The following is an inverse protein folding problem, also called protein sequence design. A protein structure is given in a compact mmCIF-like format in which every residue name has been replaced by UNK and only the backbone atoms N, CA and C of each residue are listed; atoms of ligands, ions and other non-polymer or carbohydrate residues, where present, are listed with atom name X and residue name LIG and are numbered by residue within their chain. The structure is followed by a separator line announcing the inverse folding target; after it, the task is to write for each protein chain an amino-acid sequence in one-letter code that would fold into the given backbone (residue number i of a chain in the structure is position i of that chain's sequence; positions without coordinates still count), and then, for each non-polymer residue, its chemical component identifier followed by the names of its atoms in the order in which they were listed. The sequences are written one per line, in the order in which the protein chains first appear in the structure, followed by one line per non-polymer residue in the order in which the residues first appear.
data_IF_078358859012
#
_entry.id   IF_078358859012
#
_cell.length_a   1.000
_cell.length_b   1.000
_cell.length_c   1.000
_cell.angle_alpha   90.00
_cell.angle_beta   90.00
_cell.angle_gamma   90.00
#
_symmetry.space_group_name_H-M   'P 1'
#
loop_
_entity.id
_entity.type
_entity.pdbx_description
1 polymer ?
#
# COMPACT_ATOMS: atom_id res chain seq x y z
N UNK A 1 9.67 13.45 -19.12
CA UNK A 1 10.33 13.24 -17.52
C UNK A 1 9.51 12.43 -16.40
N UNK A 2 10.71 11.05 -16.19
CA UNK A 2 10.63 10.28 -15.46
C UNK A 2 9.56 10.20 -14.25
N UNK A 3 8.60 9.50 -13.92
CA UNK A 3 8.30 9.07 -12.79
C UNK A 3 9.13 9.16 -11.49
N UNK A 4 10.25 8.35 -11.85
CA UNK A 4 11.64 8.86 -10.34
C UNK A 4 12.09 9.68 -11.13
N UNK A 5 12.51 10.47 -9.54
CA UNK A 5 13.51 11.61 -9.64
C UNK A 5 14.68 11.93 -8.97
N UNK A 6 14.46 10.94 -8.06
CA UNK A 6 15.60 10.71 -6.87
C UNK A 6 15.59 9.33 -7.13
N UNK A 7 17.12 8.88 -6.85
CA UNK A 7 17.90 7.04 -7.09
C UNK A 7 18.53 6.94 -5.79
N UNK A 8 18.56 5.78 -5.17
CA UNK A 8 19.33 6.22 -4.20
C UNK A 8 19.76 4.09 -4.67
N UNK A 9 21.35 3.80 -4.43
CA UNK A 9 21.15 2.17 -4.97
C UNK A 9 22.87 1.87 -4.28
N UNK A 10 22.25 0.94 -2.83
CA UNK A 10 23.20 -0.03 -2.42
C UNK A 10 23.83 -0.69 -3.39
N UNK A 11 24.88 -0.67 -3.93
CA UNK A 11 25.98 -1.21 -4.68
C UNK A 11 26.85 -2.40 -4.10
N UNK A 12 26.51 -3.77 -4.45
CA UNK A 12 27.32 -4.92 -4.10
C UNK A 12 27.96 -5.77 -5.17
N UNK A 13 28.46 -5.07 -6.11
CA UNK A 13 28.72 -5.63 -7.65
C UNK A 13 30.01 -5.55 -7.92
N UNK A 14 30.55 -6.69 -8.12
CA UNK A 14 32.15 -7.66 -8.33
C UNK A 14 32.50 -7.01 -9.56
N UNK A 15 31.82 -7.38 -10.51
CA UNK A 15 32.13 -7.27 -11.97
C UNK A 15 32.23 -5.73 -12.55
N UNK A 16 33.33 -5.25 -12.60
CA UNK A 16 33.17 -3.81 -13.38
C UNK A 16 32.09 -3.84 -14.52
N UNK A 17 31.90 -4.20 -15.39
CA UNK A 17 31.39 -4.02 -16.59
C UNK A 17 29.55 -4.10 -16.25
N UNK A 18 29.75 -5.25 -15.05
CA UNK A 18 27.76 -4.66 -14.84
C UNK A 18 27.74 -3.47 -13.74
N UNK A 19 28.89 -3.07 -12.89
CA UNK A 19 28.84 -1.75 -12.43
C UNK A 19 28.64 -0.69 -12.80
N UNK A 20 29.26 -0.47 -13.94
CA UNK A 20 29.47 0.63 -15.23
C UNK A 20 28.28 0.41 -15.96
N UNK A 21 27.53 -1.08 -15.85
CA UNK A 21 26.00 -0.88 -16.88
C UNK A 21 24.90 -0.11 -15.65
N UNK A 22 24.74 -0.71 -13.89
CA UNK A 22 23.96 -0.35 -13.29
C UNK A 22 24.19 1.29 -13.15
N UNK A 23 25.61 1.59 -12.86
CA UNK A 23 25.52 3.69 -13.07
C UNK A 23 25.35 4.06 -14.05
N UNK A 24 25.33 3.67 -15.67
CA UNK A 24 24.73 4.49 -16.43
C UNK A 24 23.44 4.03 -15.97
N UNK A 25 22.20 2.69 -15.77
CA UNK A 25 20.92 3.33 -16.10
C UNK A 25 20.29 4.15 -14.92
N UNK A 26 20.99 4.23 -14.11
CA UNK A 26 20.60 4.87 -12.85
C UNK A 26 20.67 6.03 -13.17
N UNK A 27 22.37 6.70 -13.72
CA UNK A 27 22.20 8.32 -14.20
C UNK A 27 21.30 8.69 -15.33
N UNK A 28 20.49 7.51 -16.07
CA UNK A 28 19.04 8.22 -16.90
C UNK A 28 18.20 8.38 -16.18
N UNK A 29 18.27 7.66 -15.29
CA UNK A 29 16.56 8.29 -14.53
C UNK A 29 17.24 9.38 -13.30
N UNK A 30 18.16 9.59 -13.04
CA UNK A 30 18.52 10.59 -12.11
C UNK A 30 20.17 10.95 -12.08
N UNK A 31 20.28 12.11 -12.56
CA UNK A 31 21.75 12.76 -12.69
C UNK A 31 22.48 13.31 -11.23
N UNK A 32 21.44 13.11 -10.84
CA UNK A 32 21.59 13.37 -9.07
C UNK A 32 22.07 12.41 -7.99
N UNK A 33 22.23 10.74 -8.44
CA UNK A 33 22.10 9.72 -7.87
C UNK A 33 23.08 9.54 -7.17
N UNK A 34 22.28 8.90 -5.65
CA UNK A 34 23.18 8.48 -4.37
C UNK A 34 23.52 7.11 -4.45
N UNK A 35 24.73 6.58 -4.94
CA UNK A 35 25.41 5.39 -5.53
C UNK A 35 26.08 4.80 -3.76
N UNK A 36 26.27 3.81 -2.77
CA UNK A 36 26.50 3.71 -2.18
C UNK A 36 27.00 2.49 -2.25
N UNK A 37 28.36 2.23 -2.40
CA UNK A 37 29.17 0.74 -2.90
C UNK A 37 29.66 0.01 -1.45
N UNK A 38 29.47 -1.36 -1.38
CA UNK A 38 29.90 -1.76 -0.08
C UNK A 38 31.51 -2.62 -0.96
N UNK A 39 32.05 -1.59 0.21
CA UNK A 39 33.71 -1.65 0.36
C UNK A 39 33.95 -3.50 0.15
N UNK A 40 35.20 -4.15 -0.58
CA UNK A 40 35.39 -5.38 -0.46
C UNK A 40 35.18 -5.69 1.42
N UNK A 41 36.43 -5.12 1.39
CA UNK A 41 36.48 -5.21 3.32
C UNK A 41 34.98 -5.42 4.49
N UNK A 42 33.96 -4.91 3.88
CA UNK A 42 32.87 -4.74 4.63
C UNK A 42 31.91 -5.59 3.64
N UNK A 43 31.51 -6.27 2.10
CA UNK A 43 30.96 -6.45 1.94
C UNK A 43 30.47 -7.94 2.11
N UNK A 44 30.98 -8.40 3.23
CA UNK A 44 30.80 -9.37 3.94
C UNK A 44 29.71 -9.40 5.24
N UNK A 45 29.62 -8.52 5.83
CA UNK A 45 29.60 -7.88 7.29
C UNK A 45 28.15 -6.97 7.18
N UNK A 46 27.15 -7.96 7.62
CA UNK A 46 25.51 -7.69 8.14
C UNK A 46 25.73 -6.44 8.47
N UNK A 47 26.02 -6.03 10.01
CA UNK A 47 26.42 -4.94 10.33
C UNK A 47 26.86 -3.85 9.60
N UNK A 48 27.75 -3.70 8.94
CA UNK A 48 28.20 -2.46 7.74
C UNK A 48 27.29 -2.34 6.64
N UNK A 49 25.82 -3.32 6.62
CA UNK A 49 25.20 -2.93 5.63
C UNK A 49 24.31 -2.53 6.31
N UNK A 50 23.89 -3.15 7.39
CA UNK A 50 22.74 -2.27 8.04
C UNK A 50 22.79 -0.78 8.22
N UNK A 51 24.32 -0.18 9.33
CA UNK A 51 24.16 1.14 9.09
C UNK A 51 24.68 1.98 7.81
N UNK A 52 25.15 1.22 6.74
CA UNK A 52 25.15 1.85 5.15
C UNK A 52 24.20 2.40 4.59
N UNK A 53 22.84 1.34 5.07
CA UNK A 53 21.25 1.59 4.32
C UNK A 53 20.42 2.29 5.09
N UNK A 54 20.72 2.33 6.48
CA UNK A 54 19.77 3.51 7.31
C UNK A 54 20.62 4.83 7.16
N UNK A 55 21.75 5.16 6.81
CA UNK A 55 22.28 6.29 6.48
C UNK A 55 22.02 6.61 5.11
N UNK A 56 21.84 5.82 4.74
CA UNK A 56 21.32 6.48 2.93
C UNK A 56 19.68 6.57 3.36
N UNK A 57 18.69 5.74 3.90
CA UNK A 57 17.48 6.24 4.28
C UNK A 57 17.14 7.31 4.86
N UNK A 58 17.67 7.32 6.07
CA UNK A 58 17.54 9.12 6.61
C UNK A 58 17.88 10.09 5.88
N UNK A 59 19.28 9.83 4.89
CA UNK A 59 19.68 10.64 4.16
C UNK A 59 18.90 11.23 3.04
N UNK A 60 18.01 10.38 2.59
CA UNK A 60 16.88 10.75 1.33
C UNK A 60 15.72 10.93 1.73
N UNK A 61 15.50 10.62 3.14
CA UNK A 61 13.97 11.19 3.72
C UNK A 61 14.11 11.97 4.07
N UNK A 62 14.97 12.85 4.92
CA UNK A 62 15.48 13.92 5.50
C UNK A 62 15.80 14.74 4.71
N UNK A 63 15.70 14.54 3.30
CA UNK A 63 16.17 15.74 2.05
C UNK A 63 14.50 16.43 2.24
N UNK A 64 14.50 17.36 2.75
CA UNK A 64 13.94 18.24 2.46
C UNK A 64 12.30 18.06 2.77
N UNK A 65 11.97 17.98 3.68
CA UNK A 65 10.32 18.48 4.35
C UNK A 65 9.93 19.85 3.75
N UNK A 66 10.80 20.82 3.36
CA UNK A 66 10.94 22.22 3.09
C UNK A 66 10.03 22.21 1.65
N UNK A 67 9.61 23.37 1.30
CA UNK A 67 8.84 23.90 -0.08
C UNK A 67 9.83 23.51 -1.19
N UNK A 68 9.80 22.30 -2.26
CA UNK A 68 10.90 21.49 -3.35
C UNK A 68 10.79 20.49 -2.98
N UNK A 69 10.15 19.69 -2.28
CA UNK A 69 10.61 18.09 -1.78
C UNK A 69 10.27 17.54 -2.89
N UNK A 70 11.23 16.34 -3.20
CA UNK A 70 10.24 15.37 -4.14
C UNK A 70 9.39 14.24 -3.43
N UNK A 71 8.47 14.15 -3.86
CA UNK A 71 7.24 13.27 -3.33
C UNK A 71 7.76 11.74 -2.86
N UNK A 72 7.36 11.29 -2.03
CA UNK A 72 7.90 9.79 -1.80
C UNK A 72 7.53 8.94 -3.15
N UNK A 73 6.48 9.03 -3.74
CA UNK A 73 6.52 7.85 -4.67
C UNK A 73 7.58 8.62 -6.23
N UNK A 74 7.73 9.13 -5.87
CA UNK A 74 9.54 9.82 -6.91
C UNK A 74 10.80 9.52 -6.52
N UNK A 75 10.68 8.57 -5.71
CA UNK A 75 11.82 8.37 -5.04
C UNK A 75 12.25 6.83 -5.25
N UNK A 76 12.99 6.17 -5.64
CA UNK A 76 13.59 4.74 -5.83
C UNK A 76 14.90 4.10 -5.30
N UNK A 77 14.92 3.89 -3.83
CA UNK A 77 15.81 3.50 -3.19
C UNK A 77 15.62 1.47 -3.56
N UNK A 78 17.04 1.33 -3.59
CA UNK A 78 17.23 -0.31 -4.10
C UNK A 78 18.77 -0.83 -3.71
N UNK A 79 18.50 -2.28 -3.64
CA UNK A 79 19.61 -3.00 -3.52
C UNK A 79 20.04 -4.11 -4.74
N UNK A 80 21.23 -3.72 -5.13
CA UNK A 80 21.52 -4.38 -6.05
C UNK A 80 23.21 -5.29 -5.76
N UNK A 81 22.88 -6.48 -6.16
CA UNK A 81 24.03 -7.32 -6.03
C UNK A 81 24.64 -8.86 -7.02
N UNK A 82 25.84 -8.96 -6.87
CA UNK A 82 26.08 -9.81 -7.63
C UNK A 82 26.27 -11.22 -7.22
N UNK A 83 26.77 -11.00 -6.00
CA UNK A 83 27.14 -12.56 -5.54
C UNK A 83 26.01 -12.96 -4.44
N UNK A 84 25.21 -12.44 -4.03
CA UNK A 84 24.26 -12.30 -2.60
C UNK A 84 22.85 -12.99 -3.63
N UNK A 85 22.35 -14.25 -2.94
CA UNK A 85 20.84 -14.54 -3.31
C UNK A 85 19.93 -14.06 -1.90
N UNK A 86 18.52 -14.61 -1.93
CA UNK A 86 17.73 -14.53 -0.94
C UNK A 86 17.55 -15.30 0.61
N UNK A 87 18.72 -15.83 0.81
CA UNK A 87 18.98 -16.78 1.59
C UNK A 87 20.01 -15.72 2.67
N UNK A 88 20.98 -14.98 1.97
CA UNK A 88 22.09 -13.82 2.64
C UNK A 88 21.15 -12.78 3.50
N UNK A 89 21.61 -12.77 4.60
CA UNK A 89 21.11 -11.85 5.40
C UNK A 89 21.33 -10.52 5.11
N UNK A 90 21.65 -9.67 4.16
CA UNK A 90 22.07 -8.88 3.89
C UNK A 90 20.34 -8.11 2.61
N UNK A 91 20.24 -9.19 2.08
CA UNK A 91 18.66 -9.81 1.46
C UNK A 91 17.55 -9.51 2.07
N UNK A 92 17.86 -10.82 2.77
CA UNK A 92 16.41 -10.73 3.82
C UNK A 92 16.51 -9.65 4.44
N UNK A 93 17.26 -8.64 4.85
CA UNK A 93 17.28 -7.73 5.99
C UNK A 93 16.75 -6.04 4.86
N UNK A 94 17.48 -5.84 3.72
CA UNK A 94 16.74 -5.43 2.50
C UNK A 94 15.12 -5.03 2.22
N UNK A 95 14.77 -6.51 2.25
CA UNK A 95 13.38 -6.69 1.91
C UNK A 95 12.70 -6.17 2.85
N UNK A 96 12.73 -7.06 4.29
CA UNK A 96 12.11 -7.31 5.39
C UNK A 96 12.27 -6.27 6.14
N UNK A 97 13.15 -5.91 6.37
CA UNK A 97 13.59 -4.46 7.56
C UNK A 97 13.25 -3.21 6.62
N UNK A 98 13.95 -3.07 5.70
CA UNK A 98 13.70 -1.99 4.74
C UNK A 98 13.04 -1.90 3.58
N UNK A 99 12.49 -2.76 3.37
CA UNK A 99 11.35 -2.76 2.29
C UNK A 99 11.83 -2.20 1.21
N UNK A 100 13.11 -2.19 0.45
CA UNK A 100 13.63 -1.95 -0.38
C UNK A 100 13.32 -3.45 -1.70
N UNK A 101 13.37 -2.84 -2.50
CA UNK A 101 13.45 -3.73 -4.03
C UNK A 101 15.07 -3.95 -4.14
N UNK A 102 15.03 -5.55 -4.23
CA UNK A 102 16.51 -6.30 -4.34
C UNK A 102 16.73 -6.74 -5.52
N UNK A 103 17.87 -6.31 -6.53
CA UNK A 103 17.98 -7.14 -7.91
C UNK A 103 18.90 -8.11 -7.11
N UNK A 104 19.06 -9.27 -7.23
CA UNK A 104 20.39 -9.88 -7.38
C UNK A 104 20.65 -10.64 -8.60
N UNK A 105 21.86 -10.21 -9.19
CA UNK A 105 22.44 -11.01 -10.66
C UNK A 105 22.77 -12.60 -10.56
N UNK A 106 22.62 -13.25 -9.67
CA UNK A 106 22.99 -14.46 -9.19
C UNK A 106 21.55 -14.93 -9.81
N UNK A 107 21.93 -16.56 -10.14
CA UNK A 107 20.53 -17.57 -10.31
C UNK A 107 20.15 -17.87 -8.88
N UNK A 108 18.71 -18.15 -9.01
CA UNK A 108 18.33 -18.54 -7.56
C UNK A 108 18.71 -19.80 -7.11
N UNK A 109 18.74 -20.24 -5.76
CA UNK A 109 18.36 -21.84 -5.49
C UNK A 109 17.17 -22.23 -5.61
N UNK A 110 16.14 -22.39 -6.58
CA UNK A 110 14.40 -22.74 -6.25
C UNK A 110 14.61 -23.27 -4.92
N UNK A 111 13.92 -22.45 -4.37
CA UNK A 111 13.51 -22.83 -2.90
C UNK A 111 12.89 -24.56 -2.87
N UNK A 112 13.26 -24.96 -2.27
CA UNK A 112 12.78 -26.91 -1.65
C UNK A 112 12.06 -26.29 -0.91
N UNK A 113 10.84 -25.87 -0.80
CA UNK A 113 10.01 -25.65 0.73
C UNK A 113 8.97 -25.14 0.63
N UNK A 114 7.78 -25.71 0.74
CA UNK A 114 6.65 -24.83 1.16
C UNK A 114 6.20 -23.66 2.26
N UNK A 115 7.32 -22.89 2.65
CA UNK A 115 7.02 -21.83 3.29
C UNK A 115 6.22 -20.53 2.59
N UNK A 116 4.92 -20.63 2.81
CA UNK A 116 3.88 -20.03 1.57
C UNK A 116 3.72 -18.85 2.26
N UNK A 117 3.84 -18.14 3.58
CA UNK A 117 3.42 -17.57 4.54
C UNK A 117 4.33 -16.29 4.03
N UNK A 118 5.73 -16.37 3.56
CA UNK A 118 6.61 -15.24 3.51
C UNK A 118 6.86 -14.92 1.96
N UNK A 119 5.79 -15.15 0.68
CA UNK A 119 5.94 -15.32 -0.09
C UNK A 119 5.78 -14.22 -1.33
N UNK A 120 4.91 -12.87 -0.53
CA UNK A 120 4.32 -12.38 -1.16
C UNK A 120 5.69 -10.79 -1.24
N UNK A 121 5.89 -10.54 0.04
CA UNK A 121 6.94 -9.28 -0.04
C UNK A 121 8.06 -9.79 -0.43
N UNK A 122 8.58 -11.38 -0.91
CA UNK A 122 9.97 -11.20 -1.75
C UNK A 122 9.38 -11.63 -2.95
N UNK A 123 8.02 -12.08 -3.43
CA UNK A 123 7.78 -11.93 -5.09
C UNK A 123 7.69 -10.74 -5.39
N UNK A 124 7.70 -9.57 -4.30
CA UNK A 124 7.71 -7.90 -5.00
C UNK A 124 8.74 -7.32 -5.16
N UNK A 125 9.13 -7.88 -3.99
CA UNK A 125 11.04 -6.45 -3.87
C UNK A 125 11.80 -7.70 -4.33
N UNK A 126 12.09 -9.05 -4.81
CA UNK A 126 13.30 -9.64 -4.90
C UNK A 126 12.71 -10.22 -6.53
N UNK A 127 13.71 -9.68 -7.31
CA UNK A 127 14.61 -10.22 -8.75
C UNK A 127 15.82 -11.22 -8.34
N UNK A 128 15.72 -12.18 -9.15
CA UNK A 128 17.14 -12.64 -9.61
C UNK A 128 16.85 -12.66 -11.30
N UNK A 129 18.16 -14.04 -11.44
CA UNK A 129 17.82 -14.07 -13.03
C UNK A 129 17.14 -15.29 -13.31
N UNK A 130 16.38 -15.94 -12.42
CA UNK A 130 15.39 -16.99 -12.82
C UNK A 130 14.22 -16.55 -13.19
N UNK A 131 13.64 -14.86 -12.98
CA UNK A 131 11.89 -14.94 -12.87
C UNK A 131 12.30 -14.20 -14.56
N UNK A 132 13.16 -14.45 -15.77
CA UNK A 132 13.01 -13.43 -17.05
C UNK A 132 13.96 -13.58 -18.02
N UNK A 133 15.00 -13.80 -16.69
CA UNK A 133 16.55 -13.33 -17.91
C UNK A 133 17.79 -14.03 -17.89
N UNK A 134 18.05 -14.72 -18.28
CA UNK A 134 19.46 -15.44 -18.24
C UNK A 134 20.71 -14.78 -18.77
N UNK A 135 20.52 -13.44 -19.20
CA UNK A 135 21.47 -12.39 -19.28
C UNK A 135 20.97 -11.33 -18.37
N UNK A 136 22.38 -10.55 -17.20
CA UNK A 136 22.50 -10.00 -16.35
C UNK A 136 22.42 -8.60 -17.13
N UNK A 137 22.73 -8.55 -18.05
CA UNK A 137 22.40 -6.84 -18.25
C UNK A 137 21.19 -6.57 -18.43
N UNK A 138 20.47 -7.28 -19.43
CA UNK A 138 19.02 -7.35 -19.58
C UNK A 138 17.85 -7.58 -18.31
N UNK A 139 18.44 -7.65 -17.38
CA UNK A 139 17.81 -7.95 -16.06
C UNK A 139 17.95 -6.62 -15.53
N UNK A 140 19.02 -5.84 -15.43
CA UNK A 140 19.01 -4.66 -15.07
C UNK A 140 18.45 -3.37 -15.63
N UNK A 141 18.56 -3.66 -17.03
CA UNK A 141 17.47 -2.80 -17.93
C UNK A 141 16.22 -2.76 -18.03
N UNK A 142 15.52 -4.09 -17.33
CA UNK A 142 14.21 -4.67 -16.82
C UNK A 142 13.99 -3.76 -15.28
N UNK A 143 14.97 -3.82 -14.70
CA UNK A 143 14.80 -3.27 -13.15
C UNK A 143 14.79 -2.03 -13.09
N UNK A 144 15.63 -1.12 -13.60
CA UNK A 144 15.86 0.32 -13.81
C UNK A 144 14.65 0.62 -14.90
N UNK A 145 13.47 0.06 -15.34
CA UNK A 145 12.83 0.54 -16.35
C UNK A 145 11.24 0.84 -15.81
N UNK A 146 10.96 1.89 -15.92
CA UNK A 146 9.90 2.22 -14.97
C UNK A 146 8.79 2.64 -16.47
N UNK A 147 7.15 2.82 -16.00
CA UNK A 147 6.77 3.21 -16.77
C UNK A 147 6.47 4.78 -16.96
N UNK A 148 5.80 5.02 -17.32
CA UNK A 148 5.36 6.97 -17.81
C UNK A 148 4.57 7.45 -16.86
N UNK A 149 3.68 6.53 -16.41
CA UNK A 149 2.84 6.49 -15.34
C UNK A 149 2.95 6.01 -14.04
N UNK A 150 2.90 6.04 -12.93
CA UNK A 150 2.54 5.78 -11.54
C UNK A 150 0.95 5.30 -11.55
N UNK A 151 1.43 3.89 -11.18
CA UNK A 151 -0.06 3.28 -10.59
C UNK A 151 -1.25 4.06 -10.24
N UNK A 152 -2.64 3.61 -9.92
CA UNK A 152 -3.46 4.44 -9.26
C UNK A 152 -3.37 3.83 -7.65
N UNK A 153 -3.90 4.46 -6.82
CA UNK A 153 -4.25 3.74 -5.51
C UNK A 153 -5.06 3.77 -4.99
N UNK A 154 -6.48 3.40 -5.45
CA UNK A 154 -8.07 3.42 -5.04
C UNK A 154 -8.07 2.67 -3.46
N UNK A 155 -8.71 3.58 -2.60
CA UNK A 155 -9.46 3.06 -1.61
C UNK A 155 -11.13 2.92 -1.86
N UNK A 156 -11.51 1.83 -0.80
CA UNK A 156 -13.17 1.56 -1.10
C UNK A 156 -13.54 1.45 0.22
N UNK A 157 -14.11 2.08 0.81
CA UNK A 157 -15.21 2.37 2.29
C UNK A 157 -16.16 2.05 2.17
N UNK A 158 -16.75 0.94 2.99
CA UNK A 158 -17.86 0.81 3.09
C UNK A 158 -18.38 -0.13 4.44
N UNK A 159 -19.70 -0.28 4.79
CA UNK A 159 -20.34 -0.45 6.36
C UNK A 159 -19.98 -1.47 6.04
N UNK A 160 -20.85 -2.41 5.42
CA UNK A 160 -20.73 -3.82 5.62
C UNK A 160 -19.12 -4.21 4.82
N UNK A 161 -18.97 -5.15 5.42
CA UNK A 161 -17.41 -5.62 5.09
C UNK A 161 -17.58 -6.54 3.78
N UNK A 162 -18.42 -7.26 3.85
CA UNK A 162 -18.69 -8.26 3.03
C UNK A 162 -19.27 -7.74 1.57
N UNK A 163 -19.95 -7.04 1.61
CA UNK A 163 -20.27 -5.98 0.23
C UNK A 163 -19.31 -4.95 -0.22
N UNK A 164 -18.55 -4.87 0.71
CA UNK A 164 -17.45 -3.83 -0.02
C UNK A 164 -16.17 -4.74 -0.85
N UNK A 165 -15.99 -5.49 0.28
CA UNK A 165 -15.09 -6.73 0.07
C UNK A 165 -15.24 -7.17 -1.65
N UNK A 166 -16.47 -7.73 -2.11
CA UNK A 166 -17.20 -7.91 -3.00
C UNK A 166 -17.01 -6.97 -4.03
N UNK A 167 -17.76 -5.59 -4.29
CA UNK A 167 -17.53 -4.37 -4.70
C UNK A 167 -15.44 -4.55 -5.16
N UNK A 168 -14.85 -4.82 -4.21
CA UNK A 168 -13.79 -4.08 -4.43
C UNK A 168 -12.97 -5.32 -5.84
N UNK A 169 -13.75 -6.91 -4.90
CA UNK A 169 -13.59 -8.13 -6.19
C UNK A 169 -13.89 -7.27 -7.30
N UNK A 170 -14.69 -6.99 -7.90
CA UNK A 170 -15.89 -6.74 -9.20
C UNK A 170 -15.20 -5.38 -9.67
N UNK A 171 -14.59 -4.43 -8.90
CA UNK A 171 -14.17 -3.47 -9.16
C UNK A 171 -12.26 -3.98 -9.92
N UNK A 172 -11.78 -4.47 -9.09
CA UNK A 172 -10.56 -5.36 -9.83
C UNK A 172 -10.50 -5.58 -11.40
N UNK A 173 -11.80 -6.91 -10.90
CA UNK A 173 -11.95 -7.32 -12.57
C UNK A 173 -12.21 -6.47 -13.77
N UNK A 174 -13.16 -5.48 -13.35
CA UNK A 174 -13.51 -4.51 -14.71
C UNK A 174 -12.19 -3.55 -14.72
N UNK A 175 -11.41 -3.17 -13.62
CA UNK A 175 -10.24 -2.32 -14.01
C UNK A 175 -9.15 -3.42 -14.87
N UNK A 176 -8.82 -3.98 -14.47
CA UNK A 176 -7.94 -4.96 -15.02
C UNK A 176 -8.21 -5.25 -16.64
N UNK A 177 -9.58 -5.26 -17.18
CA UNK A 177 -9.86 -5.13 -18.42
C UNK A 177 -10.15 -3.90 -18.73
N UNK A 178 -10.53 -2.88 -17.99
CA UNK A 178 -10.83 -1.66 -18.87
C UNK A 178 -9.06 -0.78 -19.37
N UNK A 179 -8.47 -1.20 -18.06
CA UNK A 179 -6.84 -0.46 -18.59
C UNK A 179 -5.65 -1.04 -18.96
N UNK A 180 -6.03 -2.30 -19.38
CA UNK A 180 -5.16 -3.53 -19.70
C UNK A 180 -4.02 -3.23 -18.70
N UNK A 181 -4.13 -3.08 -17.18
CA UNK A 181 -3.07 -3.05 -16.63
C UNK A 181 -3.73 -3.92 -15.66
N UNK A 182 -1.99 -4.44 -14.15
CA UNK A 182 -1.86 -5.16 -13.22
C UNK A 182 -3.00 -4.38 -12.40
N UNK A 183 -3.92 -4.99 -11.69
CA UNK A 183 -4.80 -4.51 -10.01
C UNK A 183 -4.66 -5.08 -9.33
N UNK A 184 -4.14 -4.77 -8.18
CA UNK A 184 -3.88 -5.63 -6.66
C UNK A 184 -4.79 -5.23 -6.06
N UNK A 185 -5.37 -6.12 -5.44
CA UNK A 185 -6.40 -5.77 -4.57
C UNK A 185 -5.79 -6.57 -2.97
N UNK A 186 -5.74 -5.33 -2.29
CA UNK A 186 -5.04 -5.26 -0.35
C UNK A 186 -5.86 -5.22 0.48
N UNK A 187 -5.91 -5.69 1.71
CA UNK A 187 -6.24 -5.19 2.84
C UNK A 187 -6.33 -3.86 3.86
N UNK A 188 -6.90 -3.83 4.61
CA UNK A 188 -7.02 -2.19 5.31
C UNK A 188 -5.41 -1.94 5.32
N UNK A 189 -4.37 -2.82 5.52
CA UNK A 189 -3.44 -2.46 5.71
C UNK A 189 -2.24 -2.50 4.73
N UNK A 190 -2.38 -2.89 3.80
CA UNK A 190 -1.72 -2.88 2.61
C UNK A 190 -1.34 -3.80 1.86
N UNK A 191 -1.11 -4.71 2.70
CA UNK A 191 -0.87 -6.71 2.38
C UNK A 191 -1.74 -6.90 1.63
N UNK A 192 -1.02 -8.19 1.00
CA UNK A 192 -2.07 -8.81 0.10
C UNK A 192 -3.38 -9.69 0.21
N UNK A 193 -4.93 -9.80 -0.08
CA UNK A 193 -5.15 -10.36 0.25
C UNK A 193 -5.56 -11.61 -0.09
N UNK A 194 -5.40 -13.03 0.65
CA UNK A 194 -5.22 -14.21 0.05
C UNK A 194 -6.65 -14.58 -1.15
N UNK A 195 -5.70 -15.00 -2.28
CA UNK A 195 -7.03 -15.77 -3.38
C UNK A 195 -7.99 -16.47 -3.32
N UNK A 196 -7.78 -17.42 -1.97
CA UNK A 196 -8.25 -18.69 -1.65
C UNK A 196 -9.96 -18.63 -1.43
N UNK A 197 -10.79 -17.25 -1.01
CA UNK A 197 -11.78 -17.05 -1.21
C UNK A 197 -12.53 -16.95 -2.52
N UNK A 198 -11.26 -17.13 -3.81
CA UNK A 198 -11.78 -16.46 -5.28
C UNK A 198 -13.10 -17.80 -5.64
N UNK A 199 -13.01 -18.69 -5.35
CA UNK A 199 -14.00 -19.90 -6.15
C UNK A 199 -15.27 -19.55 -4.99
N UNK A 200 -16.21 -19.39 -5.74
CA UNK A 200 -17.73 -18.54 -5.67
C UNK A 200 -18.51 -20.15 -5.49
N UNK A 201 -18.20 -20.65 -3.92
CA UNK A 201 -19.14 -22.05 -3.67
C UNK A 201 -19.74 -21.13 -2.45
N UNK A 202 -21.21 -20.75 -3.88
CA UNK A 202 -22.51 -20.69 -3.30
C UNK A 202 -22.54 -19.81 -2.24
N UNK A 203 -23.22 -18.19 -2.41
CA UNK A 203 -23.86 -17.40 -1.48
C UNK A 203 -25.45 -18.08 -0.96
N UNK A 204 -24.88 -18.94 0.03
CA UNK A 204 -26.02 -19.71 0.46
C UNK A 204 -25.77 -20.78 1.57
N UNK A 205 -25.74 -20.23 2.95
CA UNK A 205 -25.71 -21.21 3.96
C UNK A 205 -24.52 -21.45 4.44
N UNK A 206 -23.82 -20.02 5.34
CA UNK A 206 -23.36 -20.86 6.66
C UNK A 206 -23.35 -18.90 8.01
N UNK A 207 -24.75 -19.31 8.73
CA UNK A 207 -24.99 -17.92 9.43
C UNK A 207 -23.19 -18.02 10.73
N UNK A 208 -22.66 -18.63 10.28
CA UNK A 208 -21.25 -18.82 11.86
C UNK A 208 -19.98 -18.31 11.17
N UNK A 209 -19.52 -17.48 10.19
CA UNK A 209 -18.30 -17.65 10.16
C UNK A 209 -17.89 -16.29 9.90
N UNK A 210 -17.31 -16.26 11.37
CA UNK A 210 -16.44 -15.14 11.86
C UNK A 210 -15.57 -15.17 11.07
N UNK A 211 -15.61 -14.14 10.49
CA UNK A 211 -14.15 -13.35 9.99
C UNK A 211 -12.67 -13.84 10.03
N UNK A 212 -12.48 -15.00 8.70
CA UNK A 212 -11.14 -15.00 8.64
C UNK A 212 -11.50 -14.85 7.31
N UNK A 213 -11.32 -13.49 6.46
CA UNK A 213 -10.35 -12.91 5.50
C UNK A 213 -8.84 -12.93 6.57
N UNK A 214 -8.37 -14.02 6.29
CA UNK A 214 -6.84 -13.79 6.47
C UNK A 214 -5.92 -12.45 5.86
N UNK A 215 -6.02 -11.11 6.32
CA UNK A 215 -5.26 -10.32 6.22
C UNK A 215 -4.32 -10.54 6.83
N UNK A 216 -3.37 -10.75 6.13
CA UNK A 216 -1.68 -10.81 7.01
C UNK A 216 -1.79 -9.39 7.63
N UNK A 217 -1.22 -9.92 9.20
CA UNK A 217 -1.59 -8.85 10.17
C UNK A 217 0.18 -8.45 10.10
N UNK A 218 -0.25 -6.97 9.52
CA UNK A 218 0.85 -6.25 9.28
C UNK A 218 1.95 -6.30 10.60
N UNK A 219 3.35 -5.81 10.94
CA UNK A 219 3.85 -6.08 12.40
C UNK A 219 3.32 -5.28 13.02
N UNK A 220 2.79 -4.30 13.08
CA UNK A 220 2.34 -3.49 14.10
C UNK A 220 0.66 -3.92 14.59
N UNK A 221 -0.21 -4.75 13.43
CA UNK A 221 -0.86 -5.21 13.67
C UNK A 221 -1.72 -5.80 15.39
N UNK A 222 -0.69 -6.53 15.54
CA UNK A 222 -0.78 -7.13 16.91
C UNK A 222 -0.50 -5.91 18.04
N UNK A 223 0.71 -5.03 18.17
CA UNK A 223 0.48 -4.20 19.22
C UNK A 223 -0.55 -2.86 18.53
N UNK A 224 -1.02 -2.41 17.68
CA UNK A 224 -2.47 -1.45 17.64
C UNK A 224 -3.56 -2.48 18.61
N UNK A 225 -3.72 -4.30 18.26
CA UNK A 225 -4.91 -4.74 18.79
C UNK A 225 -4.91 -4.75 20.03
N UNK A 226 -3.55 -4.63 20.39
CA UNK A 226 -2.95 -4.88 21.69
C UNK A 226 -3.36 -3.18 22.58
N UNK A 227 -2.67 -2.44 22.33
CA UNK A 227 -2.73 -0.96 22.41
C UNK A 227 -4.82 -0.28 22.61
N UNK A 228 -5.35 -1.06 21.58
CA UNK A 228 -6.79 -0.80 21.33
C UNK A 228 -7.62 -1.65 22.28
N UNK A 229 -6.82 -2.30 23.10
CA UNK A 229 -8.10 -3.23 23.80
C UNK A 229 -7.52 -3.54 25.01
N UNK A 230 -6.12 -2.42 25.42
CA UNK A 230 -5.84 -2.44 26.50
C UNK A 230 -6.51 -1.27 27.58
N UNK A 231 -7.64 -1.89 28.58
CA UNK A 231 -8.81 -1.38 29.65
C UNK A 231 -7.65 -0.51 29.77
N UNK A 232 -6.44 -0.50 30.67
CA UNK A 232 -5.88 0.59 31.41
C UNK A 232 -6.11 1.86 30.17
N UNK A 233 -5.95 1.64 28.80
CA UNK A 233 -5.79 3.01 28.24
C UNK A 233 -6.98 3.32 27.66
N UNK A 234 -7.78 2.72 28.21
CA UNK A 234 -9.98 3.47 27.57
C UNK A 234 -9.94 4.69 27.92
N UNK A 235 -9.66 5.28 28.72
CA UNK A 235 -9.81 6.60 29.31
C UNK A 235 -8.57 7.64 27.70
N UNK A 236 -7.93 7.02 27.97
CA UNK A 236 -7.28 7.71 26.62
C UNK A 236 -8.07 7.48 25.30
N UNK A 237 -8.26 6.33 25.22
CA UNK A 237 -9.38 6.41 23.75
C UNK A 237 -10.76 6.83 23.68
N UNK A 238 -10.76 7.33 24.90
CA UNK A 238 -12.35 7.97 24.86
C UNK A 238 -11.88 9.45 24.94
N UNK A 239 -10.71 9.91 25.42
CA UNK A 239 -10.70 11.22 25.11
C UNK A 239 -9.98 11.93 23.76
N UNK A 240 -9.44 11.02 23.21
CA UNK A 240 -8.29 10.70 21.63
C UNK A 240 -9.14 10.38 20.68
N UNK A 241 -10.23 11.15 20.08
CA UNK A 241 -11.29 10.65 18.87
C UNK A 241 -9.95 10.07 18.02
N UNK A 242 -9.05 10.43 17.45
CA UNK A 242 -8.29 10.16 16.39
C UNK A 242 -7.03 9.08 16.26
N UNK A 243 -7.18 9.06 17.33
CA UNK A 243 -6.13 8.27 18.24
C UNK A 243 -6.12 5.90 17.43
N UNK A 244 -7.25 5.86 17.38
CA UNK A 244 -7.60 4.90 16.36
C UNK A 244 -7.83 4.95 15.14
N UNK A 245 -7.95 6.11 14.51
CA UNK A 245 -7.22 6.41 13.36
C UNK A 245 -6.21 6.53 12.84
N UNK A 246 -5.51 7.18 13.61
CA UNK A 246 -4.16 6.96 13.38
C UNK A 246 -2.94 5.38 13.89
N UNK A 247 -3.23 4.81 14.98
CA UNK A 247 -2.96 3.74 15.16
C UNK A 247 -3.23 2.73 13.41
N UNK A 248 -4.18 2.56 12.95
CA UNK A 248 -4.43 2.39 11.28
C UNK A 248 -3.59 2.49 10.34
N UNK A 249 -3.70 3.92 10.34
CA UNK A 249 -2.36 4.73 9.29
C UNK A 249 -1.28 4.26 9.51
N UNK A 250 -0.62 4.19 10.83
CA UNK A 250 0.69 3.74 11.03
C UNK A 250 0.56 2.01 10.40
N UNK A 251 -0.19 1.62 11.01
CA UNK A 251 0.01 -0.43 10.43
C UNK A 251 -0.28 -0.28 9.11
N UNK A 252 -0.82 0.77 8.23
CA UNK A 252 -0.63 0.57 6.72
C UNK A 252 0.65 1.50 6.42
N UNK A 253 1.42 2.39 7.09
CA UNK A 253 2.58 2.93 6.49
C UNK A 253 3.72 2.14 6.49
N UNK A 254 3.37 0.84 7.36
CA UNK A 254 4.75 0.18 7.49
C UNK A 254 4.52 -1.03 6.06
N UNK A 255 3.61 -0.65 5.02
CA UNK A 255 3.75 -1.26 4.33
C UNK A 255 3.74 -0.42 2.87
N UNK A 256 4.15 1.38 3.55
CA UNK A 256 4.10 2.27 2.31
C UNK A 256 5.50 1.60 1.39
N UNK A 257 6.39 1.09 1.67
CA UNK A 257 7.34 0.83 0.79
C UNK A 257 6.88 -0.20 -0.19
N UNK A 258 6.38 -1.09 0.11
CA UNK A 258 5.32 -1.81 -0.97
C UNK A 258 4.93 -1.45 -1.65
N UNK A 259 3.91 -0.28 -1.08
CA UNK A 259 2.93 0.20 -1.30
C UNK A 259 3.15 0.76 -3.20
N UNK A 260 4.23 2.09 -2.75
CA UNK A 260 5.36 2.64 -3.32
C UNK A 260 5.96 2.07 -4.60
N UNK A 261 6.57 1.26 -4.27
CA UNK A 261 7.65 0.29 -5.23
C UNK A 261 6.04 -0.47 -6.51
N UNK A 262 5.21 -0.72 -5.90
CA UNK A 262 3.91 -1.05 -6.82
C UNK A 262 3.51 -0.29 -8.02
N UNK A 263 3.19 0.80 -6.97
CA UNK A 263 2.53 1.95 -8.30
C UNK A 263 3.73 2.59 -9.01
N UNK A 264 5.17 2.58 -8.58
CA UNK A 264 6.30 2.98 -9.06
C UNK A 264 6.29 1.87 -10.68
N UNK A 265 6.31 0.89 -10.37
CA UNK A 265 5.89 -0.07 -11.25
C UNK A 265 4.70 0.09 -12.42
N UNK A 266 3.81 0.57 -12.13
CA UNK A 266 3.00 1.02 -12.75
C UNK A 266 1.56 0.06 -12.22
N UNK A 267 1.59 -0.99 -10.99
CA UNK A 267 0.85 -1.60 -10.53
C UNK A 267 -0.39 -0.57 -9.71
N UNK A 268 -1.69 -0.79 -10.12
CA UNK A 268 -2.65 -0.48 -9.36
C UNK A 268 -2.88 -1.22 -8.50
N UNK A 269 -3.74 -0.26 -7.12
CA UNK A 269 -4.16 -0.80 -5.77
C UNK A 269 -5.04 -0.64 -5.74
N UNK A 270 -6.03 -1.24 -4.87
CA UNK A 270 -7.24 -1.25 -4.77
C UNK A 270 -6.97 -1.75 -2.80
N UNK A 271 -7.33 -0.94 -2.11
CA UNK A 271 -7.08 -0.57 -0.68
C UNK A 271 -8.32 -0.81 0.08
N UNK A 272 -8.73 -2.45 0.48
CA UNK A 272 -10.15 -2.55 0.58
C UNK A 272 -10.36 -2.09 2.31
N UNK A 273 -11.13 -1.23 2.20
CA UNK A 273 -11.97 -0.63 3.55
C UNK A 273 -10.38 -0.03 4.95
N UNK A 274 -9.74 1.23 4.56
CA UNK A 274 -8.72 1.64 5.15
C UNK A 274 -9.06 2.18 6.04
N UNK A 275 -10.56 3.12 6.14
CA UNK A 275 -10.50 3.61 6.97
C UNK A 275 -12.14 3.12 7.85
N UNK A 276 -12.35 2.26 7.13
CA UNK A 276 -14.38 2.04 7.79
C UNK A 276 -14.46 1.97 9.29
N UNK A 277 -13.77 1.21 10.09
CA UNK A 277 -13.50 0.60 10.92
C UNK A 277 -12.84 1.83 12.02
N UNK A 278 -12.66 2.75 11.72
CA UNK A 278 -12.29 4.21 12.06
C UNK A 278 -13.72 4.98 12.03
N UNK A 279 -14.37 5.03 10.43
CA UNK A 279 -15.33 6.00 10.64
C UNK A 279 -16.13 5.31 11.52
N UNK A 280 -16.14 4.19 11.27
CA UNK A 280 -17.21 3.63 12.70
C UNK A 280 -17.58 4.08 13.94
N UNK A 281 -16.18 3.83 14.47
CA UNK A 281 -15.61 4.55 15.77
C UNK A 281 -16.06 5.86 15.96
N UNK A 282 -15.76 6.68 14.97
CA UNK A 282 -15.59 8.25 14.92
C UNK A 282 -17.29 8.38 14.79
N UNK A 283 -17.83 8.10 14.00
CA UNK A 283 -19.44 8.23 13.83
C UNK A 283 -20.21 7.83 15.11
N UNK A 284 -19.92 6.44 15.69
CA UNK A 284 -20.91 6.04 16.72
C UNK A 284 -20.40 6.76 17.69
N UNK A 285 -19.30 7.72 18.39
CA UNK A 285 -18.76 8.62 18.93
C UNK A 285 -19.34 10.10 18.95
N UNK A 286 -19.44 10.36 17.97
CA UNK A 286 -20.12 11.70 17.76
C UNK A 286 -21.40 12.36 17.64
N UNK A 287 -21.95 11.05 17.08
CA UNK A 287 -23.46 10.47 16.86
C UNK A 287 -24.22 10.74 18.16
N UNK A 288 -23.14 10.22 19.31
CA UNK A 288 -23.78 10.28 21.16
C UNK A 288 -23.81 11.50 21.96
N UNK A 289 -22.91 12.73 21.07
CA UNK A 289 -22.37 13.77 21.63
C UNK A 289 -23.62 14.64 21.94
N UNK A 290 -23.86 15.34 22.78
CA UNK A 290 -25.10 16.59 22.70
C UNK A 290 -24.70 17.54 22.01
N UNK A 291 -25.29 18.08 21.09
CA UNK A 291 -25.05 19.25 20.34
C UNK A 291 -26.19 19.18 19.02
N UNK A 292 -25.89 20.28 18.07
CA UNK A 292 -26.84 20.53 16.71
C UNK A 292 -26.01 19.36 16.07
N UNK A 293 -27.27 18.77 15.17
CA UNK A 293 -26.82 17.74 14.47
C UNK A 293 -25.83 18.28 13.28
N UNK A 294 -26.01 19.33 12.69
CA UNK A 294 -24.83 19.80 11.81
C UNK A 294 -23.44 20.11 12.37
N UNK A 295 -23.03 20.60 13.54
CA UNK A 295 -22.07 20.73 14.38
C UNK A 295 -21.15 19.79 14.64
N UNK A 296 -21.85 18.54 14.97
CA UNK A 296 -21.75 16.92 15.25
C UNK A 296 -21.58 16.54 13.96
N UNK A 297 -22.13 16.69 12.86
CA UNK A 297 -21.40 16.49 11.50
C UNK A 297 -20.03 16.70 11.30
N UNK A 298 -20.29 18.27 11.30
CA UNK A 298 -18.75 18.85 11.47
C UNK A 298 -17.87 18.70 11.88
N UNK A 299 -18.44 18.66 12.92
CA UNK A 299 -16.97 17.79 13.75
C UNK A 299 -16.47 16.50 13.85
N UNK A 300 -17.33 15.67 12.84
CA UNK A 300 -16.88 14.37 12.59
C UNK A 300 -16.08 14.39 11.15
N UNK A 301 -16.39 15.39 10.47
CA UNK A 301 -16.00 15.46 9.14
C UNK A 301 -14.27 16.27 8.86
N UNK A 302 -14.48 16.99 10.24
CA UNK A 302 -13.20 17.76 10.28
C UNK A 302 -12.01 16.34 11.10
N UNK A 303 -12.88 15.28 12.19
CA UNK A 303 -11.89 14.39 12.42
C UNK A 303 -11.12 13.73 10.90
N UNK A 304 -11.80 13.71 10.52
CA UNK A 304 -12.00 12.64 8.68
C UNK A 304 -11.07 12.96 8.15
N UNK A 305 -11.18 14.82 8.05
CA UNK A 305 -10.20 15.12 7.62
C UNK A 305 -8.45 15.25 7.76
N UNK A 306 -8.45 15.43 9.37
CA UNK A 306 -7.38 15.30 10.18
C UNK A 306 -6.75 14.15 9.97
N UNK A 307 -7.16 12.77 10.06
CA UNK A 307 -7.10 11.61 9.93
C UNK A 307 -6.43 11.88 8.56
N UNK A 308 -6.85 11.82 7.22
CA UNK A 308 -6.98 12.08 5.60
C UNK A 308 -5.44 12.72 5.85
N UNK A 309 -5.21 13.67 6.52
CA UNK A 309 -3.86 14.87 6.41
C UNK A 309 -2.96 14.32 6.50
N UNK A 310 -2.82 13.59 8.39
CA UNK A 310 -2.10 12.98 9.01
C UNK A 310 -1.61 11.66 7.79
N UNK A 311 -2.36 11.04 7.58
CA UNK A 311 -1.65 10.46 6.20
C UNK A 311 -1.15 10.71 4.94
N UNK A 312 -1.62 11.63 4.35
CA UNK A 312 -1.31 12.25 3.69
C UNK A 312 0.14 13.00 3.66
N UNK A 313 0.19 13.61 4.59
CA UNK A 313 1.45 14.79 4.89
C UNK A 313 2.46 14.40 5.91
N UNK A 314 1.82 14.14 7.15
CA UNK A 314 3.03 13.23 7.74
C UNK A 314 3.58 11.98 7.85
N UNK A 315 2.27 11.23 6.71
CA UNK A 315 2.90 9.32 6.66
C UNK A 315 3.67 9.65 5.07
N UNK A 316 3.56 10.58 4.44
CA UNK A 316 3.31 10.49 3.04
C UNK A 316 3.06 9.59 2.05
N UNK A 317 2.23 9.02 2.63
CA UNK A 317 1.28 8.20 2.01
C UNK A 317 0.37 8.79 1.05
N UNK A 318 0.57 8.20 -0.74
CA UNK A 318 0.26 8.24 -2.04
C UNK A 318 -1.15 8.84 -1.62
N UNK A 319 -1.43 9.53 -2.58
CA UNK A 319 -2.88 10.63 -2.91
C UNK A 319 -3.87 9.80 -3.41
N UNK A 320 -4.75 8.72 -2.45
CA UNK A 320 -5.70 7.60 -3.28
C UNK A 320 -7.09 8.77 -3.74
N UNK A 321 -7.77 8.17 -4.31
CA UNK A 321 -9.31 8.01 -4.83
C UNK A 321 -10.48 7.14 -3.87
N UNK A 322 -11.28 7.83 -3.72
CA UNK A 322 -11.93 6.68 -2.41
C UNK A 322 -13.57 6.91 -3.07
N UNK A 323 -13.76 5.43 -3.16
CA UNK A 323 -15.17 4.89 -4.20
C UNK A 323 -15.48 4.63 -2.41
N UNK A 324 -16.74 5.18 -2.29
CA UNK A 324 -17.59 5.23 -0.96
C UNK A 324 -18.86 4.44 -1.32
N UNK A 325 -18.85 3.81 -0.81
CA UNK A 325 -20.15 2.40 -0.73
C UNK A 325 -21.29 3.01 0.23
N UNK A 326 -22.57 3.59 -0.36
CA UNK A 326 -23.26 3.81 0.50
C UNK A 326 -24.85 2.84 0.56
N UNK A 327 -24.66 2.72 1.30
CA UNK A 327 -26.20 1.32 2.08
C UNK A 327 -27.48 2.68 1.86
N UNK A 328 -28.38 2.41 1.61
CA UNK A 328 -29.79 3.74 1.56
C UNK A 328 -30.07 3.86 3.12
N UNK A 329 -29.30 3.75 3.89
CA UNK A 329 -29.35 4.38 5.53
C UNK A 329 -28.85 5.69 5.55
N UNK A 330 -30.46 6.60 5.85
CA UNK A 330 -30.29 8.04 5.79
C UNK A 330 -29.15 8.02 7.42
N UNK A 331 -29.00 7.41 8.36
CA UNK A 331 -27.79 7.69 9.36
C UNK A 331 -26.91 6.86 9.81
N UNK A 332 -25.95 6.41 8.92
CA UNK A 332 -24.54 6.17 8.58
C UNK A 332 -23.91 7.37 8.69
N UNK A 333 -22.51 7.02 8.56
CA UNK A 333 -21.14 7.83 8.71
C UNK A 333 -20.92 7.99 7.04
N UNK A 334 -21.73 6.78 6.04
CA UNK A 334 -21.36 7.34 4.17
C UNK A 334 -22.34 8.05 3.82
N UNK A 335 -23.38 8.35 4.87
CA UNK A 335 -24.14 9.06 4.67
C UNK A 335 -24.11 10.58 4.85
N UNK A 336 -23.19 10.83 5.78
CA UNK A 336 -22.74 12.00 6.54
C UNK A 336 -21.79 12.45 6.12
N UNK A 337 -21.12 11.45 4.91
CA UNK A 337 -19.49 12.10 4.08
C UNK A 337 -20.15 12.16 2.50
N UNK A 338 -21.37 11.22 2.25
CA UNK A 338 -21.89 11.32 0.86
C UNK A 338 -22.03 12.87 0.08
N UNK A 339 -22.04 13.84 0.65
CA UNK A 339 -22.57 15.19 0.00
C UNK A 339 -21.76 16.40 0.06
N UNK A 340 -20.11 15.67 0.93
CA UNK A 340 -19.27 17.18 0.99
C UNK A 340 -18.14 16.48 0.28
N UNK A 341 -17.35 17.52 -0.56
CA UNK A 341 -16.07 17.73 -0.90
C UNK A 341 -15.29 17.54 0.33
N UNK A 342 -14.87 16.22 0.95
CA UNK A 342 -14.41 15.97 2.02
C UNK A 342 -12.97 16.66 2.38
N UNK A 343 -11.97 16.64 1.41
CA UNK A 343 -10.56 17.25 1.79
C UNK A 343 -9.96 17.24 0.04
N UNK A 344 -9.00 18.74 0.02
CA UNK A 344 -8.61 18.50 -1.14
C UNK A 344 -7.45 16.91 -1.85
N UNK A 345 -7.04 16.38 -1.38
CA UNK A 345 -6.34 15.08 -1.21
C UNK A 345 -6.80 14.30 -1.64
N UNK A 346 -8.03 14.44 -1.45
CA UNK A 346 -8.80 12.69 -1.58
C UNK A 346 -10.15 13.10 -2.77
N UNK A 347 -10.28 12.32 -3.63
CA UNK A 347 -11.42 12.40 -4.43
C UNK A 347 -12.25 11.16 -3.85
N UNK A 348 -13.39 11.75 -3.56
CA UNK A 348 -14.29 11.31 -3.00
C UNK A 348 -15.56 10.86 -4.01
N UNK A 349 -15.89 9.21 -4.05
CA UNK A 349 -16.66 8.86 -5.43
C UNK A 349 -17.72 8.40 -4.89
N UNK A 350 -19.11 8.84 -4.48
CA UNK A 350 -20.35 8.05 -3.59
C UNK A 350 -20.78 6.86 -4.59
N UNK A 351 -21.12 5.81 -4.32
CA UNK A 351 -21.96 4.78 -5.23
C UNK A 351 -23.06 4.44 -4.34
N UNK A 352 -24.28 4.42 -4.55
CA UNK A 352 -25.66 4.08 -3.93
C UNK A 352 -25.71 2.63 -4.26
N UNK A 353 -25.75 1.41 -3.47
CA UNK A 353 -26.38 0.50 -3.38
C UNK A 353 -27.77 0.22 -2.93
N UNK A 354 -28.39 -0.19 -3.64
CA UNK A 354 -29.58 -0.62 -2.92
C UNK A 354 -29.43 -1.57 -1.76
N UNK A 355 -29.83 -1.26 -0.93
CA UNK A 355 -30.37 -2.24 0.08
C UNK A 355 -31.31 -3.78 0.21
N UNK A 356 -30.33 -4.70 -0.10
CA UNK A 356 -30.68 -5.96 -0.38
C UNK A 356 -29.63 -7.26 -0.68
N UNK A 357 -30.39 -8.23 -0.90
CA UNK A 357 -28.73 -9.56 -0.66
C UNK A 357 -28.38 -9.08 -1.93
N UNK A 358 -27.23 -9.57 -1.64
CA UNK A 358 -25.90 -9.95 -2.46
C UNK A 358 -26.34 -9.65 -4.21
N UNK A 359 -26.92 -11.12 -4.32
CA UNK A 359 -26.96 -11.46 -5.21
C UNK A 359 -27.97 -10.67 -6.33
N UNK A 360 -28.38 -9.74 -5.52
CA UNK A 360 -29.61 -8.59 -6.39
C UNK A 360 -28.17 -7.15 -6.80
N UNK A 361 -27.53 -7.70 -6.13
CA UNK A 361 -26.39 -6.18 -5.89
C UNK A 361 -25.51 -6.55 -7.44
N UNK A 362 -25.35 -7.46 -8.41
CA UNK A 362 -24.47 -7.82 -9.19
C UNK A 362 -24.36 -6.63 -10.35
N UNK A 363 -26.09 -6.65 -11.28
CA UNK A 363 -26.07 -5.69 -11.62
C UNK A 363 -26.05 -4.15 -11.75
N UNK A 364 -26.12 -3.77 -10.20
CA UNK A 364 -26.71 -2.33 -9.65
C UNK A 364 -24.60 -2.27 -9.38
N UNK A 365 -23.97 -3.04 -8.69
CA UNK A 365 -22.65 -2.70 -8.83
C UNK A 365 -21.91 -2.80 -10.09
N UNK A 366 -22.24 -3.51 -11.15
CA UNK A 366 -21.39 -3.11 -12.18
C UNK A 366 -21.60 -1.98 -12.39
N UNK A 367 -22.91 -1.39 -12.66
CA UNK A 367 -23.49 -0.19 -13.09
C UNK A 367 -22.67 1.16 -12.62
N UNK A 368 -22.33 0.51 -11.37
CA UNK A 368 -21.69 1.72 -10.34
C UNK A 368 -19.84 1.67 -10.66
N UNK A 369 -19.90 0.52 -10.54
CA UNK A 369 -18.00 0.21 -10.86
C UNK A 369 -18.23 1.07 -12.50
N UNK A 370 -18.86 0.67 -13.44
CA UNK A 370 -18.60 1.27 -14.83
C UNK A 370 -18.58 2.65 -14.36
N UNK A 371 -19.60 3.41 -13.75
CA UNK A 371 -19.66 4.54 -13.75
C UNK A 371 -18.39 5.55 -12.51
N UNK A 372 -18.06 4.76 -11.47
CA UNK A 372 -17.18 5.29 -11.27
C UNK A 372 -15.51 4.88 -11.81
N UNK A 373 -15.28 4.05 -12.49
CA UNK A 373 -14.60 3.72 -14.06
C UNK A 373 -14.57 4.74 -14.86
N UNK A 374 -15.42 5.42 -15.54
CA UNK A 374 -15.95 6.65 -16.38
C UNK A 374 -15.74 7.81 -15.40
N UNK A 375 -15.44 7.87 -14.43
CA UNK A 375 -15.04 8.93 -13.30
C UNK A 375 -13.64 8.82 -13.12
N UNK A 376 -13.18 7.70 -12.86
CA UNK A 376 -11.63 7.19 -12.74
C UNK A 376 -10.54 7.84 -13.79
N UNK A 377 -11.06 7.31 -15.27
CA UNK A 377 -10.23 7.25 -15.93
C UNK A 377 -10.88 9.02 -16.84
N UNK A 378 -11.46 10.46 -16.06
CA UNK A 378 -11.34 11.20 -16.58
C UNK A 378 -10.01 12.03 -15.57
#
# INVERSE_FOLDING_TARGET
MGIIKHVAVILDVSEASLEQHVLERVRQLDEDTVVRRLSEEKAGKLPDFIKLSEDIIEKNDLRKSGEGSVESIQRFVCFVTDNKTRQNGMVAYAMHCLQIPVLSLTKGQKAKGNDDAEHWVSTILYKDLDGSHTDPLAAVNEFFTFPDKVGELLAVEGRDSQLTLQYCRELRSYLQRAWSAEVKLVGPNGCDMSEEGLDGTKCGETDNVEEQVEVESGIHAPLVKELLGNSQLESTHQNDHLLHGAMYALNRHENLPIIRYRLQRGVNIILCRPMSSSLEKLFNKFSRMRGGAEDVRRSFIDAVKSLLQFEGRWLDMPRRRVVLIREGVAHSWSAWLGNEVIHPLVDWIPVDVKAGNIADHCASLEASVKKAVRRLSR
#
